data_IF_521539869698
#
_entry.id   IF_521539869698
#
_cell.length_a   1.000
_cell.length_b   1.000
_cell.length_c   1.000
_cell.angle_alpha   90.00
_cell.angle_beta   90.00
_cell.angle_gamma   90.00
#
_symmetry.space_group_name_H-M   'P 1'
#
loop_
_entity.id
_entity.type
_entity.pdbx_description
1 polymer ?
#
# COMPACT_ATOMS: atom_id res chain seq x y z
N UNK A 1 6.34 -10.45 -12.65
CA UNK A 1 5.26 -9.59 -12.90
C UNK A 1 4.18 -9.60 -11.69
N UNK A 2 4.28 -8.33 -11.15
CA UNK A 2 3.07 -7.81 -9.74
C UNK A 2 2.61 -6.62 -10.33
N UNK A 3 0.72 -7.22 -10.24
CA UNK A 3 0.25 -5.74 -10.50
C UNK A 3 -1.46 -6.31 -9.77
N UNK A 4 -1.68 -4.69 -9.20
CA UNK A 4 -2.90 -4.79 -8.68
C UNK A 4 -4.41 -4.73 -9.27
N UNK A 5 -5.44 -4.99 -9.22
CA UNK A 5 -6.87 -5.18 -9.48
C UNK A 5 -7.98 -4.59 -8.95
N UNK A 6 -8.22 -3.14 -9.29
CA UNK A 6 -9.28 -3.06 -8.48
C UNK A 6 -10.86 -3.60 -8.93
N UNK A 7 -11.67 -3.94 -7.88
CA UNK A 7 -13.28 -4.03 -8.18
C UNK A 7 -13.80 -3.10 -9.67
N UNK A 8 -13.75 -2.39 -9.57
CA UNK A 8 -14.34 -1.44 -10.77
C UNK A 8 -13.42 -1.23 -12.13
N UNK A 9 -11.99 -1.72 -12.42
CA UNK A 9 -11.47 -1.58 -13.03
C UNK A 9 -11.20 -3.84 -13.71
N UNK A 10 -10.99 -3.07 -15.45
CA UNK A 10 -11.14 -4.20 -16.30
C UNK A 10 -9.13 -4.25 -16.46
N UNK A 11 -8.54 -3.03 -16.13
CA UNK A 11 -7.24 -2.63 -16.37
C UNK A 11 -6.42 -2.53 -14.87
N UNK A 12 -5.23 -3.42 -14.59
CA UNK A 12 -4.35 -3.97 -13.53
C UNK A 12 -3.84 -2.84 -13.68
N UNK A 13 -2.96 -2.70 -12.57
CA UNK A 13 -1.83 -1.63 -12.46
C UNK A 13 -0.98 -2.12 -12.04
N UNK A 14 0.40 -2.17 -13.15
CA UNK A 14 1.30 -2.85 -12.66
C UNK A 14 2.28 -2.33 -11.68
N UNK A 15 2.56 -3.48 -10.49
CA UNK A 15 3.42 -2.59 -9.78
C UNK A 15 4.62 -2.88 -9.70
N UNK A 16 5.46 -3.76 -10.81
CA UNK A 16 6.31 -4.70 -10.48
C UNK A 16 6.76 -5.33 -12.20
N UNK A 17 8.00 -4.89 -12.98
CA UNK A 17 7.81 -5.99 -14.36
C UNK A 17 9.33 -6.17 -14.13
N UNK A 18 10.04 -6.93 -13.93
CA UNK A 18 11.52 -7.31 -14.01
C UNK A 18 11.58 -8.20 -15.24
N UNK A 19 11.07 -8.10 -16.33
CA UNK A 19 11.08 -8.08 -17.78
C UNK A 19 12.17 -8.99 -18.17
N UNK A 20 11.84 -10.55 -17.55
CA UNK A 20 13.13 -11.97 -17.46
C UNK A 20 14.56 -11.57 -17.20
N UNK A 21 14.72 -10.73 -15.96
CA UNK A 21 15.73 -10.32 -15.22
C UNK A 21 15.67 -10.60 -14.03
N UNK A 22 16.68 -10.50 -12.89
CA UNK A 22 16.79 -10.71 -11.78
C UNK A 22 15.87 -10.10 -10.92
N UNK A 23 14.87 -10.34 -9.68
CA UNK A 23 13.93 -9.49 -9.27
C UNK A 23 14.69 -8.33 -8.61
N UNK A 24 14.52 -7.20 -8.62
CA UNK A 24 14.92 -6.14 -8.00
C UNK A 24 14.56 -6.24 -6.60
N UNK A 25 15.76 -6.48 -5.56
CA UNK A 25 15.27 -6.81 -3.92
C UNK A 25 16.22 -5.88 -3.54
N UNK A 26 15.71 -5.70 -2.27
CA UNK A 26 17.01 -4.39 -1.52
C UNK A 26 17.31 -5.23 -0.56
N UNK A 27 18.35 -4.88 0.35
CA UNK A 27 19.27 -5.06 1.65
C UNK A 27 18.41 -5.90 2.54
N UNK A 28 17.27 -5.56 2.81
CA UNK A 28 16.06 -6.56 3.54
C UNK A 28 15.53 -7.69 3.13
N UNK A 29 15.32 -7.31 1.75
CA UNK A 29 14.91 -8.98 0.90
C UNK A 29 13.18 -8.32 0.52
N UNK A 30 13.32 -7.13 0.36
CA UNK A 30 11.82 -6.77 -0.12
C UNK A 30 12.06 -6.60 -1.83
N UNK A 31 10.58 -6.79 -2.85
CA UNK A 31 10.71 -6.31 -3.95
C UNK A 31 10.27 -4.81 -3.81
N UNK A 32 11.60 -4.60 -4.77
CA UNK A 32 11.31 -3.03 -5.21
C UNK A 32 10.02 -3.03 -6.17
N UNK A 33 9.48 -2.25 -5.92
CA UNK A 33 8.19 -2.14 -6.62
C UNK A 33 8.40 -0.73 -7.54
N UNK A 34 8.26 -1.00 -8.78
CA UNK A 34 7.95 0.20 -9.55
C UNK A 34 7.26 1.17 -9.08
N UNK A 35 6.17 1.24 -8.93
CA UNK A 35 4.83 1.13 -8.39
C UNK A 35 3.78 0.94 -6.73
N UNK A 36 4.82 2.05 -5.50
CA UNK A 36 4.25 1.65 -4.52
C UNK A 36 2.91 2.18 -4.12
N UNK A 37 1.91 3.00 -4.47
CA UNK A 37 1.05 4.17 -4.15
C UNK A 37 -0.13 3.68 -5.65
N UNK A 38 -1.33 3.13 -4.60
CA UNK A 38 -2.58 2.87 -5.97
C UNK A 38 -4.00 3.40 -4.59
N UNK A 39 -4.72 4.26 -5.63
CA UNK A 39 -5.75 4.60 -5.25
C UNK A 39 -7.20 3.47 -5.35
N UNK A 40 -7.69 3.06 -4.26
CA UNK A 40 -8.96 2.41 -4.44
C UNK A 40 -9.95 2.88 -4.00
N UNK A 41 -11.55 2.69 -3.88
CA UNK A 41 -12.42 2.82 -3.63
C UNK A 41 -12.71 2.44 -2.13
N UNK A 42 -13.29 3.41 -1.35
CA UNK A 42 -13.24 3.41 0.04
C UNK A 42 -14.11 2.17 0.47
N UNK A 43 -15.25 1.15 -0.48
CA UNK A 43 -15.90 0.35 -0.53
C UNK A 43 -15.83 -0.56 -1.55
N UNK A 44 -14.49 -0.97 -2.06
CA UNK A 44 -14.10 -1.70 -2.81
C UNK A 44 -13.26 -3.11 -2.66
N UNK A 45 -12.56 -3.73 -3.25
CA UNK A 45 -11.28 -4.40 -3.07
C UNK A 45 -9.69 -4.14 -3.87
N UNK A 46 -8.76 -4.80 -3.30
CA UNK A 46 -7.78 -4.52 -4.05
C UNK A 46 -7.20 -5.84 -3.41
N UNK A 47 -6.69 -5.82 -4.93
CA UNK A 47 -6.50 -7.81 -4.99
C UNK A 47 -5.12 -7.59 -6.03
N UNK A 48 -4.12 -8.28 -5.46
CA UNK A 48 -2.98 -7.83 -5.89
C UNK A 48 -2.78 -9.49 -6.45
N UNK A 49 -1.96 -9.47 -7.88
CA UNK A 49 -1.88 -10.83 -8.22
C UNK A 49 -0.13 -10.94 -8.75
N UNK A 50 0.25 -12.05 -8.56
CA UNK A 50 1.99 -11.80 -8.44
C UNK A 50 2.37 -13.20 -9.90
N UNK A 51 2.20 -12.75 -10.72
CA UNK A 51 3.37 -13.91 -11.28
C UNK A 51 4.68 -14.04 -11.70
N UNK A 52 5.43 -15.28 -11.36
CA UNK A 52 6.77 -15.75 -11.95
C UNK A 52 6.90 -16.57 -12.74
N UNK A 53 7.96 -16.94 -13.22
CA UNK A 53 8.09 -18.07 -14.14
C UNK A 53 9.07 -18.70 -13.32
N UNK A 54 9.21 -20.02 -13.12
CA UNK A 54 9.79 -21.05 -12.96
C UNK A 54 10.39 -22.41 -13.56
N UNK A 55 11.19 -23.06 -13.55
CA UNK A 55 11.88 -23.97 -14.19
C UNK A 55 10.89 -25.18 -14.81
N UNK A 56 9.55 -24.78 -13.94
CA UNK A 56 8.12 -26.19 -14.06
C UNK A 56 7.39 -25.36 -15.00
N UNK A 57 7.28 -23.92 -15.31
CA UNK A 57 6.05 -22.72 -16.05
C UNK A 57 5.94 -21.88 -15.04
N UNK A 58 5.16 -21.32 -15.84
CA UNK A 58 4.54 -20.16 -15.15
C UNK A 58 3.50 -20.49 -13.39
N UNK A 59 3.93 -19.73 -12.56
CA UNK A 59 3.36 -20.14 -11.16
C UNK A 59 2.73 -18.59 -10.80
N UNK A 60 1.69 -18.73 -10.07
CA UNK A 60 0.90 -17.18 -9.46
C UNK A 60 0.42 -17.55 -8.59
N UNK A 61 0.47 -16.67 -7.82
CA UNK A 61 -0.58 -16.13 -6.76
C UNK A 61 -1.04 -14.65 -6.31
N UNK A 62 -2.29 -14.51 -5.61
CA UNK A 62 -3.02 -13.55 -5.41
C UNK A 62 -3.59 -13.08 -3.65
N UNK A 63 -3.70 -12.00 -3.57
CA UNK A 63 -4.11 -11.72 -1.87
C UNK A 63 -4.46 -10.44 -2.39
N UNK A 64 -5.99 -10.55 -1.55
CA UNK A 64 -7.11 -9.56 -1.73
C UNK A 64 -7.07 -8.83 -0.26
N UNK A 65 -7.54 -6.81 0.01
CA UNK A 65 -7.45 -6.31 1.06
C UNK A 65 -8.55 -5.43 0.72
N UNK A 66 -9.27 -5.65 2.01
CA UNK A 66 -10.72 -4.55 2.18
C UNK A 66 -9.57 -3.23 2.54
N UNK A 67 -10.03 -2.34 1.67
CA UNK A 67 -9.72 -0.50 2.37
C UNK A 67 -9.87 -0.07 3.11
N UNK A 68 -9.00 0.44 3.80
CA UNK A 68 -9.16 0.88 5.46
C UNK A 68 -8.96 2.54 5.30
N UNK A 69 -9.53 3.36 6.16
CA UNK A 69 -8.97 4.45 6.02
C UNK A 69 -8.01 4.88 6.29
N UNK A 70 -7.35 3.93 7.76
CA UNK A 70 -5.65 4.12 8.04
C UNK A 70 -5.32 3.05 8.24
N UNK A 71 -3.76 2.86 8.81
CA UNK A 71 -3.23 1.57 9.32
C UNK A 71 -2.69 1.11 8.17
N UNK A 72 -2.45 -0.09 8.55
CA UNK A 72 -1.86 -1.44 8.05
C UNK A 72 -2.71 -2.34 7.42
N UNK A 73 -2.40 -3.22 6.65
CA UNK A 73 -3.27 -4.63 6.68
C UNK A 73 -1.93 -5.31 5.97
N UNK A 74 -1.51 -6.89 6.55
CA UNK A 74 -0.77 -8.18 6.09
C UNK A 74 -1.32 -9.00 5.36
N UNK A 75 -1.40 -9.75 4.78
CA UNK A 75 -1.42 -10.75 4.08
C UNK A 75 -0.62 -11.76 3.45
N UNK A 76 -0.27 -12.95 3.26
CA UNK A 76 0.48 -13.72 2.50
C UNK A 76 -0.07 -14.66 1.35
N UNK A 77 0.42 -15.10 0.22
CA UNK A 77 0.08 -15.89 -0.37
C UNK A 77 1.42 -17.36 -0.53
N UNK A 78 0.89 -18.17 -1.16
CA UNK A 78 2.03 -19.35 -1.64
C UNK A 78 2.05 -19.35 -3.36
N UNK A 79 2.97 -18.79 -3.45
CA UNK A 79 4.19 -18.92 -4.92
C UNK A 79 4.85 -20.11 -5.13
N UNK A 80 4.48 -21.13 -5.97
CA UNK A 80 6.18 -22.25 -6.25
C UNK A 80 6.29 -22.40 -4.95
N UNK A 81 5.55 -22.50 -3.91
CA UNK A 81 6.41 -22.96 -2.34
C UNK A 81 7.14 -22.37 -1.60
N UNK A 82 7.07 -20.94 -2.18
CA UNK A 82 7.84 -19.79 -1.64
C UNK A 82 6.15 -18.99 -0.89
N UNK A 83 6.53 -18.88 0.17
CA UNK A 83 5.39 -17.88 0.80
C UNK A 83 6.06 -16.13 1.00
N UNK A 84 5.17 -15.26 0.46
CA UNK A 84 5.49 -14.62 -0.11
C UNK A 84 4.39 -13.55 0.83
N UNK A 85 4.87 -12.83 1.49
CA UNK A 85 4.19 -11.15 2.87
C UNK A 85 3.68 -9.97 1.65
N UNK A 86 2.65 -9.31 2.00
CA UNK A 86 2.51 -8.27 1.04
C UNK A 86 1.95 -7.38 2.25
N UNK A 87 2.24 -6.34 2.38
CA UNK A 87 1.88 -4.77 3.36
C UNK A 87 1.69 -4.01 2.74
N UNK A 88 0.09 -3.32 3.15
CA UNK A 88 -0.46 -2.15 2.51
C UNK A 88 -0.58 -1.20 3.48
N UNK A 89 0.19 0.14 3.28
CA UNK A 89 -0.59 0.90 4.28
C UNK A 89 -1.34 1.98 3.52
N UNK A 90 -2.32 2.04 4.30
CA UNK A 90 -3.48 2.77 4.13
C UNK A 90 -3.64 4.09 4.40
N UNK A 91 -4.17 5.39 3.49
CA UNK A 91 -4.70 6.65 3.83
C UNK A 91 -5.69 6.70 3.26
N UNK A 92 -6.53 7.63 3.84
CA UNK A 92 -7.86 8.03 3.12
C UNK A 92 -7.81 9.17 2.48
N UNK A 93 -7.49 9.48 1.16
CA UNK A 93 -7.68 10.59 0.39
C UNK A 93 -9.23 11.39 0.47
N UNK A 94 -8.65 12.42 1.17
CA UNK A 94 -10.05 13.48 0.94
C UNK A 94 -10.39 14.04 0.11
N UNK A 95 -11.19 13.70 -0.49
CA UNK A 95 -12.44 13.83 -2.29
C UNK A 95 -12.93 15.04 -1.95
N UNK A 96 -12.95 16.37 -0.47
CA UNK A 96 -13.50 17.30 -0.94
C UNK A 96 -12.95 17.99 0.53
N UNK A 97 -12.73 19.66 0.33
CA UNK A 97 -12.53 20.54 1.10
C UNK A 97 -13.68 20.89 2.12
N UNK A 98 -14.50 20.65 1.99
CA UNK A 98 -16.02 20.01 2.74
C UNK A 98 -16.04 19.13 4.06
N UNK A 99 -15.27 17.95 3.61
CA UNK A 99 -14.92 16.91 4.59
C UNK A 99 -13.93 17.81 5.71
N UNK A 100 -12.64 17.93 4.82
CA UNK A 100 -12.01 18.54 5.30
C UNK A 100 -12.56 19.92 6.46
N UNK A 101 -13.21 20.38 6.06
CA UNK A 101 -13.78 21.91 7.10
C UNK A 101 -14.62 21.09 7.54
N UNK A 102 -15.55 20.28 7.30
CA UNK A 102 -16.63 19.50 9.07
C UNK A 102 -15.43 18.25 9.85
N UNK A 103 -14.56 18.12 9.49
CA UNK A 103 -13.94 17.19 10.61
C UNK A 103 -12.22 17.66 10.87
N UNK A 104 -11.91 18.88 10.37
CA UNK A 104 -10.66 19.40 11.27
C UNK A 104 -10.33 20.84 11.19
N UNK A 105 -12.04 21.16 11.57
CA UNK A 105 -11.63 22.43 12.11
C UNK A 105 -10.73 22.54 13.38
N UNK A 106 -9.72 22.78 13.55
CA UNK A 106 -9.53 23.78 14.62
C UNK A 106 -9.90 24.98 15.00
N UNK A 107 -10.22 25.33 15.64
CA UNK A 107 -10.17 26.71 15.86
C UNK A 107 -9.48 27.58 15.16
N UNK A 108 -9.50 28.54 14.39
CA UNK A 108 -8.49 29.33 13.61
C UNK A 108 -7.60 30.21 15.03
N UNK A 109 -8.61 30.53 16.19
CA UNK A 109 -8.47 31.08 17.22
C UNK A 109 -7.80 30.27 18.03
N UNK A 110 -7.68 29.56 19.00
CA UNK A 110 -7.43 28.31 19.82
C UNK A 110 -5.23 28.58 19.92
N UNK A 111 -4.78 28.85 18.80
CA UNK A 111 -3.72 29.42 18.59
C UNK A 111 -2.78 30.51 19.75
N UNK A 112 -4.26 30.97 20.08
CA UNK A 112 -3.68 32.13 21.31
C UNK A 112 -3.35 31.74 22.51
N UNK A 113 -3.70 30.50 23.20
CA UNK A 113 -4.10 30.08 24.24
C UNK A 113 -3.37 28.66 24.67
N UNK A 114 -2.41 27.79 23.63
CA UNK A 114 -1.50 27.45 23.86
C UNK A 114 -1.26 26.83 22.23
N UNK A 115 0.23 26.98 21.43
CA UNK A 115 0.84 26.58 20.40
C UNK A 115 1.38 24.75 20.96
N UNK A 116 -0.05 23.77 20.57
CA UNK A 116 0.01 23.01 20.46
C UNK A 116 0.44 22.49 18.74
N UNK A 117 1.99 22.79 18.40
CA UNK A 117 2.73 21.96 17.37
C UNK A 117 2.95 20.44 17.46
N UNK A 118 2.19 19.94 16.35
CA UNK A 118 2.55 18.61 16.39
C UNK A 118 4.12 18.83 16.13
N UNK A 119 4.65 18.23 17.16
CA UNK A 119 6.19 17.33 17.32
C UNK A 119 6.24 16.71 17.42
N UNK A 120 6.03 15.94 15.93
CA UNK A 120 7.05 14.36 15.51
C UNK A 120 8.38 14.49 15.88
N UNK A 121 8.50 13.76 17.18
CA UNK A 121 9.99 13.22 17.60
C UNK A 121 10.29 12.05 16.69
N UNK A 122 10.95 12.50 16.10
CA UNK A 122 11.91 10.92 15.74
C UNK A 122 12.32 10.31 16.94
N UNK A 123 11.59 9.05 17.23
CA UNK A 123 12.34 8.32 17.99
C UNK A 123 13.17 7.30 17.66
N UNK A 124 14.25 7.83 17.76
CA UNK A 124 15.70 7.11 17.17
C UNK A 124 15.75 6.39 19.12
N UNK A 125 15.16 4.89 18.22
CA UNK A 125 15.40 4.21 19.07
C UNK A 125 16.81 3.35 19.40
N UNK A 126 17.68 3.83 19.90
CA UNK A 126 18.56 3.00 20.69
C UNK A 126 18.93 1.64 20.72
N UNK A 127 19.47 0.79 20.18
CA UNK A 127 20.10 0.24 20.35
C UNK A 127 20.69 -0.82 19.43
#
# INVERSE_FOLDING_TARGET
>A
VCYALLEDKTEGILLLDSQAGKMPIDEEGNLELSRQVVSVKSMGRLTIFIKALSACGEISGSVAFIPKSSNVSQESCSIGGCEVEITVAWSLLVESQHVIELKGSADPYEHELNPCTPRMKLEEDAF
#
